data_IF_484933577765
#
_entry.id   IF_484933577765
#
_cell.length_a   1.000
_cell.length_b   1.000
_cell.length_c   1.000
_cell.angle_alpha   90.00
_cell.angle_beta   90.00
_cell.angle_gamma   90.00
#
_symmetry.space_group_name_H-M   'P 1'
#
loop_
_entity.id
_entity.type
_entity.pdbx_description
1 polymer ?
#
# COMPACT_ATOMS: atom_id res chain seq x y z
N UNK A 1 5.16 -10.37 4.65
CA UNK A 1 4.50 -11.15 3.52
C UNK A 1 4.50 -10.03 2.02
N UNK A 2 5.63 -10.81 0.86
CA UNK A 2 5.78 -9.30 0.25
C UNK A 2 4.88 -10.00 -1.21
N UNK A 3 4.52 -8.97 -1.59
CA UNK A 3 2.74 -8.90 -2.22
C UNK A 3 3.30 -8.10 -3.87
N UNK A 4 2.70 -8.44 -5.04
CA UNK A 4 2.52 -7.41 -5.91
C UNK A 4 1.18 -6.74 -5.60
N UNK A 5 0.86 -5.33 -5.25
CA UNK A 5 0.00 -4.36 -4.78
C UNK A 5 0.11 -3.35 -5.75
N UNK A 6 -1.03 -2.36 -5.70
CA UNK A 6 -1.22 -1.63 -6.79
C UNK A 6 -0.53 -0.30 -5.69
N UNK A 7 0.30 0.21 -6.13
CA UNK A 7 1.08 1.85 -5.36
C UNK A 7 0.67 3.18 -5.53
N UNK A 8 -0.07 3.73 -5.05
CA UNK A 8 -0.32 5.28 -5.35
C UNK A 8 0.59 6.27 -6.09
N UNK A 9 1.53 6.04 -5.60
CA UNK A 9 2.85 7.14 -6.28
C UNK A 9 3.13 5.98 -7.43
N UNK A 10 3.38 5.10 -8.22
CA UNK A 10 2.75 4.73 -9.48
C UNK A 10 1.75 4.88 -10.64
N UNK A 11 1.02 5.12 -9.75
CA UNK A 11 -0.51 5.19 -10.80
C UNK A 11 0.22 6.02 -12.04
N UNK A 12 -0.64 6.10 -12.89
CA UNK A 12 -0.30 6.77 -14.55
C UNK A 12 -1.57 7.32 -14.49
N UNK A 13 -1.24 8.78 -14.06
CA UNK A 13 -2.08 10.18 -14.23
C UNK A 13 -2.62 10.20 -15.62
N UNK A 14 -1.70 10.24 -16.90
CA UNK A 14 -1.77 10.19 -18.03
C UNK A 14 -2.88 9.50 -18.57
N UNK A 15 -2.81 8.48 -18.06
CA UNK A 15 -3.66 7.44 -19.06
C UNK A 15 -4.88 6.52 -17.87
N UNK A 16 -5.04 7.57 -16.64
CA UNK A 16 -5.66 7.20 -15.44
C UNK A 16 -5.87 5.21 -14.93
N UNK A 17 -4.46 4.80 -15.18
CA UNK A 17 -4.29 3.53 -15.17
C UNK A 17 -3.65 3.24 -13.65
N UNK A 18 -3.90 1.93 -12.69
CA UNK A 18 -3.08 1.69 -11.15
C UNK A 18 -2.07 0.77 -12.27
N UNK A 19 -0.89 1.07 -10.78
CA UNK A 19 0.42 0.34 -11.79
C UNK A 19 0.60 -0.63 -10.23
N UNK A 20 1.37 -1.51 -10.44
CA UNK A 20 1.94 -2.68 -9.72
C UNK A 20 3.13 -2.90 -9.24
N UNK A 21 3.49 -2.34 -8.12
CA UNK A 21 4.52 -2.89 -7.33
C UNK A 21 4.80 -3.37 -6.44
N UNK A 22 6.30 -4.08 -6.09
CA UNK A 22 6.54 -4.79 -4.85
C UNK A 22 6.01 -3.80 -3.49
N UNK A 23 5.71 -4.53 -2.77
CA UNK A 23 5.42 -4.16 -1.39
C UNK A 23 5.24 -5.49 -0.63
N UNK A 24 5.70 -4.98 0.94
CA UNK A 24 5.36 -6.02 2.28
C UNK A 24 4.05 -5.72 2.53
N UNK A 25 3.39 -6.93 2.91
CA UNK A 25 2.13 -6.64 3.94
C UNK A 25 3.21 -6.90 5.19
N UNK A 26 3.00 -6.12 6.27
CA UNK A 26 3.48 -6.73 7.70
C UNK A 26 2.16 -7.27 8.62
N UNK A 27 1.31 -6.57 8.92
CA UNK A 27 0.23 -6.97 9.55
C UNK A 27 -1.07 -6.26 9.58
N UNK A 28 -2.34 -6.71 9.48
CA UNK A 28 -3.25 -5.93 9.61
C UNK A 28 -3.50 -5.41 11.13
N UNK A 29 -3.99 -4.11 10.80
CA UNK A 29 -4.54 -3.18 11.96
C UNK A 29 -5.83 -2.38 11.64
N UNK A 30 -6.49 -3.22 11.39
CA UNK A 30 -7.99 -2.71 11.42
C UNK A 30 -9.15 -3.37 10.51
N UNK A 31 -10.21 -3.17 10.45
CA UNK A 31 -10.63 -4.46 9.42
C UNK A 31 -10.71 -4.38 8.08
N UNK A 32 -10.45 -3.80 7.69
CA UNK A 32 -9.62 -3.68 6.29
C UNK A 32 -8.38 -2.75 5.82
N UNK A 33 -7.55 -2.62 6.52
CA UNK A 33 -6.44 -1.53 6.78
C UNK A 33 -5.40 -2.50 7.55
N UNK A 34 -4.34 -2.25 6.66
CA UNK A 34 -3.15 -2.91 6.55
C UNK A 34 -1.69 -2.21 6.95
N UNK A 35 -1.00 -2.31 7.69
CA UNK A 35 0.25 -1.83 8.05
C UNK A 35 1.00 -2.31 6.91
N UNK A 36 2.05 -1.46 5.57
CA UNK A 36 2.45 -1.91 4.61
C UNK A 36 3.88 -1.51 4.53
N UNK A 37 4.91 -1.92 3.67
CA UNK A 37 6.21 -1.11 4.15
C UNK A 37 6.35 -1.26 2.21
N UNK A 38 6.44 -0.09 1.78
CA UNK A 38 7.10 0.06 0.20
C UNK A 38 8.42 0.81 0.36
N UNK A 39 9.41 0.61 -0.37
CA UNK A 39 10.36 1.53 -0.37
C UNK A 39 10.89 1.57 0.85
N UNK A 40 11.21 1.12 1.88
CA UNK A 40 11.48 1.31 3.04
C UNK A 40 10.81 2.36 4.16
N UNK A 41 9.53 3.25 3.37
CA UNK A 41 8.69 3.80 4.10
C UNK A 41 7.52 2.98 4.21
N UNK A 42 6.95 2.84 6.22
CA UNK A 42 5.93 2.32 6.44
C UNK A 42 4.90 3.07 6.18
N UNK A 43 3.66 2.73 4.96
CA UNK A 43 2.20 3.36 5.09
C UNK A 43 1.23 2.12 5.36
N UNK A 44 -0.05 2.65 4.90
CA UNK A 44 -1.13 1.65 5.21
C UNK A 44 -1.70 1.26 3.91
N UNK A 45 -2.32 0.17 3.19
CA UNK A 45 -2.35 -0.58 2.64
C UNK A 45 -4.15 -1.14 2.84
N UNK A 46 -5.25 -1.32 2.01
CA UNK A 46 -6.40 -1.99 1.53
C UNK A 46 -6.32 -3.25 1.24
N UNK A 47 -7.20 -4.49 1.42
CA UNK A 47 -7.46 -5.15 0.51
C UNK A 47 -8.54 -5.42 -0.55
N UNK A 48 -8.40 -5.34 -2.06
CA UNK A 48 -9.70 -5.27 -2.66
C UNK A 48 -9.46 -6.76 -2.85
N UNK A 49 -10.77 -7.56 -2.55
CA UNK A 49 -11.13 -8.56 -2.70
C UNK A 49 -11.46 -9.35 -3.80
N UNK A 50 -12.35 -8.06 -4.88
CA UNK A 50 -12.56 -8.54 -6.42
C UNK A 50 -11.56 -8.06 -7.29
N UNK A 51 -10.70 -8.09 -6.57
CA UNK A 51 -9.30 -7.92 -7.70
C UNK A 51 -8.24 -8.78 -7.35
N UNK A 52 -8.39 -9.00 -5.93
CA UNK A 52 -7.68 -9.62 -5.17
C UNK A 52 -6.31 -9.07 -4.76
N UNK A 53 -5.57 -8.30 -5.19
CA UNK A 53 -4.46 -7.27 -4.42
C UNK A 53 -4.90 -5.83 -3.65
N UNK A 54 -3.32 -5.61 -2.72
CA UNK A 54 -3.66 -4.81 -2.23
C UNK A 54 -3.71 -3.19 -2.82
N UNK A 55 -4.10 -2.40 -1.98
CA UNK A 55 -3.71 -1.13 -2.74
C UNK A 55 -3.10 -0.55 -1.20
N UNK A 56 -1.71 0.11 -1.92
CA UNK A 56 -0.79 0.62 -0.69
C UNK A 56 -0.82 2.13 -1.10
N UNK A 57 -1.08 2.89 -0.13
CA UNK A 57 -1.66 4.21 -0.17
C UNK A 57 0.03 4.78 0.64
N UNK A 58 1.57 5.15 -0.35
CA UNK A 58 2.52 5.87 -0.02
C UNK A 58 2.48 6.97 -0.03
N UNK A 59 1.83 7.60 -0.13
CA UNK A 59 1.40 9.19 -0.49
C UNK A 59 0.90 9.53 0.34
N UNK A 60 -0.44 9.38 1.24
CA UNK A 60 -1.12 9.84 2.24
C UNK A 60 -1.33 9.02 3.28
N UNK A 61 -1.56 7.81 3.21
CA UNK A 61 -1.21 6.72 4.26
C UNK A 61 0.50 6.24 4.80
N UNK A 62 1.07 6.99 4.81
CA UNK A 62 2.31 7.37 5.63
C UNK A 62 2.33 6.97 7.01
N UNK A 63 2.85 6.24 7.71
CA UNK A 63 2.65 5.98 9.17
C UNK A 63 4.01 6.77 9.45
N UNK A 64 4.04 8.00 9.80
CA UNK A 64 5.11 8.31 10.94
C UNK A 64 5.73 7.54 11.70
N UNK A 65 6.94 7.18 11.85
CA UNK A 65 7.57 6.43 12.68
C UNK A 65 6.67 7.41 14.11
N UNK A 66 6.13 6.70 15.09
CA UNK A 66 6.13 7.51 16.85
C UNK A 66 7.44 7.78 17.36
N UNK A 67 8.07 8.97 16.88
CA UNK A 67 9.30 9.02 17.97
C UNK A 67 8.64 8.95 19.19
N UNK A 68 8.75 8.28 19.89
CA UNK A 68 8.78 8.22 21.44
C UNK A 68 9.56 9.12 22.36
#
# INVERSE_FOLDING_TARGET
>A
MKVEAYIHSLKDHKNNRHVLGEAEIIKQIGDNQYLAEYRGVRCTAIFNPFAGQYFVDDVYGIMEAQNA
#
